data_IF_890035699014
#
_entry.id   IF_890035699014
#
_cell.length_a   1.000
_cell.length_b   1.000
_cell.length_c   1.000
_cell.angle_alpha   90.00
_cell.angle_beta   90.00
_cell.angle_gamma   90.00
#
_symmetry.space_group_name_H-M   'P 1'
#
loop_
_entity.id
_entity.type
_entity.pdbx_description
1 polymer ?
#
# COMPACT_ATOMS: atom_id res chain seq x y z
N UNK A 1 -1.82 6.51 10.42
CA UNK A 1 -2.24 4.67 10.22
C UNK A 1 -0.35 4.49 10.53
N UNK A 2 -0.12 3.94 11.23
CA UNK A 2 1.83 3.59 11.34
C UNK A 2 1.72 2.36 10.85
N UNK A 3 0.32 1.41 11.46
CA UNK A 3 0.64 -0.10 11.41
C UNK A 3 0.53 -0.56 9.94
N UNK A 4 -0.55 0.31 9.28
CA UNK A 4 -0.98 -0.09 7.47
C UNK A 4 0.21 0.46 6.36
N UNK A 5 1.01 1.24 7.22
CA UNK A 5 2.15 1.64 6.18
C UNK A 5 3.33 0.17 6.56
N UNK A 6 3.68 -0.40 7.31
CA UNK A 6 4.11 -1.33 7.72
C UNK A 6 3.42 -2.49 7.59
N UNK A 7 2.47 -2.74 8.01
CA UNK A 7 1.64 -4.35 7.26
C UNK A 7 1.34 -4.51 5.96
N UNK A 8 1.28 -3.96 5.18
CA UNK A 8 1.15 -4.02 3.53
C UNK A 8 2.61 -4.19 3.18
N UNK A 9 3.88 -3.76 2.83
CA UNK A 9 4.74 -4.31 2.55
C UNK A 9 5.19 -5.18 3.13
N UNK A 10 5.01 -5.59 4.43
CA UNK A 10 5.38 -7.05 4.82
C UNK A 10 4.72 -7.92 4.42
N UNK A 11 3.15 -8.37 4.02
CA UNK A 11 2.47 -8.96 3.24
C UNK A 11 3.30 -9.06 1.96
N UNK A 12 3.47 -8.26 1.33
CA UNK A 12 3.62 -8.19 -0.20
C UNK A 12 5.16 -9.00 -0.17
N UNK A 13 6.15 -8.39 0.88
CA UNK A 13 7.12 -9.40 1.14
C UNK A 13 6.89 -11.02 1.12
N UNK A 14 6.19 -11.41 2.36
CA UNK A 14 5.58 -12.35 2.36
C UNK A 14 5.54 -13.49 1.29
N UNK A 15 4.06 -12.52 0.61
CA UNK A 15 3.71 -13.35 -0.75
C UNK A 15 4.66 -13.85 -1.68
N UNK A 16 6.02 -13.02 -1.80
CA UNK A 16 7.10 -12.69 -3.02
C UNK A 16 7.31 -13.65 -2.69
N UNK A 17 8.51 -13.56 -1.16
CA UNK A 17 9.00 -15.24 -0.98
C UNK A 17 8.80 -16.23 -1.01
N UNK A 18 7.47 -16.40 -0.91
CA UNK A 18 6.59 -18.18 -1.06
C UNK A 18 6.35 -18.08 -2.53
N UNK A 19 5.88 -17.06 -3.42
CA UNK A 19 6.20 -17.39 -4.92
C UNK A 19 7.47 -17.33 -5.61
N UNK A 20 8.53 -16.95 -4.83
CA UNK A 20 10.15 -16.86 -5.26
C UNK A 20 10.75 -18.09 -5.05
N UNK A 21 10.35 -18.86 -4.18
CA UNK A 21 10.79 -20.13 -3.76
C UNK A 21 10.00 -21.32 -4.46
N UNK A 22 8.39 -21.85 -4.48
CA UNK A 22 7.59 -22.34 -5.32
C UNK A 22 8.03 -22.06 -6.76
N UNK A 23 8.56 -20.68 -7.49
CA UNK A 23 8.96 -20.96 -8.56
C UNK A 23 10.12 -21.44 -8.61
N UNK A 24 11.10 -21.32 -7.94
CA UNK A 24 12.78 -21.54 -7.70
C UNK A 24 13.59 -21.07 -8.84
N UNK A 25 13.32 -19.28 -8.59
CA UNK A 25 13.41 -18.34 -9.01
C UNK A 25 14.75 -18.02 -8.77
N UNK A 26 15.81 -18.34 -9.53
CA UNK A 26 17.27 -17.43 -9.09
C UNK A 26 17.84 -17.21 -10.08
N UNK A 27 19.36 -16.12 -9.75
CA UNK A 27 19.88 -15.23 -10.48
C UNK A 27 19.02 -13.99 -10.66
N UNK A 28 19.15 -13.54 -12.13
CA UNK A 28 18.56 -12.61 -12.34
C UNK A 28 17.06 -12.36 -12.40
N UNK A 29 15.81 -13.38 -12.72
CA UNK A 29 14.77 -12.95 -12.66
C UNK A 29 13.86 -12.87 -10.86
N UNK A 30 14.67 -13.90 -9.94
CA UNK A 30 14.60 -13.16 -8.38
C UNK A 30 15.09 -11.82 -8.15
N UNK A 31 16.18 -11.25 -8.58
CA UNK A 31 16.42 -9.72 -8.87
C UNK A 31 14.77 -9.29 -8.93
N UNK A 32 14.49 -9.31 -10.65
CA UNK A 32 13.68 -8.46 -11.34
C UNK A 32 12.15 -8.58 -10.41
N UNK A 33 11.79 -9.88 -10.24
CA UNK A 33 11.21 -9.94 -9.24
C UNK A 33 10.78 -9.39 -8.11
N UNK A 34 11.24 -9.44 -7.23
CA UNK A 34 12.10 -8.49 -6.30
C UNK A 34 11.76 -6.96 -6.33
N UNK A 35 12.39 -6.69 -7.36
CA UNK A 35 12.32 -4.72 -7.41
C UNK A 35 10.79 -4.81 -8.07
N UNK A 36 10.10 -5.48 -9.06
CA UNK A 36 9.04 -4.95 -9.23
C UNK A 36 7.58 -5.39 -7.79
N UNK A 37 8.26 -6.24 -7.29
CA UNK A 37 7.24 -6.58 -5.92
C UNK A 37 7.20 -5.10 -5.20
N UNK A 38 8.66 -4.49 -5.12
CA UNK A 38 8.69 -3.61 -3.96
C UNK A 38 8.38 -2.40 -4.88
N UNK A 39 8.34 -2.00 -5.90
CA UNK A 39 7.53 -0.59 -6.63
C UNK A 39 5.76 -1.36 -6.85
N UNK A 40 5.72 -1.64 -6.66
CA UNK A 40 4.19 -2.59 -6.49
C UNK A 40 3.59 -2.33 -4.88
N UNK A 41 4.68 -2.90 -4.01
CA UNK A 41 3.82 -2.40 -2.84
C UNK A 41 4.15 -0.87 -3.09
N UNK A 42 4.88 -0.06 -2.99
CA UNK A 42 5.25 1.41 -3.22
C UNK A 42 4.11 1.77 -3.42
N UNK A 43 3.48 1.49 -5.04
CA UNK A 43 2.87 2.38 -5.86
C UNK A 43 1.72 2.20 -4.40
N UNK A 44 1.27 0.79 -4.29
CA UNK A 44 -0.32 0.66 -3.74
C UNK A 44 -0.23 1.20 -2.14
N UNK A 45 0.44 1.62 -1.79
CA UNK A 45 0.76 2.60 -0.39
C UNK A 45 0.86 4.09 -0.60
N UNK A 46 0.80 4.17 -1.67
CA UNK A 46 1.20 5.60 -2.18
C UNK A 46 -0.29 5.67 -2.59
N UNK A 47 -0.97 4.75 -3.19
CA UNK A 47 -2.60 4.94 -3.62
C UNK A 47 -3.71 5.04 -2.48
N UNK A 48 -3.20 4.17 -1.83
CA UNK A 48 -4.01 3.85 -0.54
C UNK A 48 -4.27 5.27 0.62
N UNK A 49 -3.03 5.84 0.77
CA UNK A 49 -2.65 6.91 1.35
C UNK A 49 -3.42 8.39 0.85
N UNK A 50 -3.40 8.29 -0.50
CA UNK A 50 -3.86 9.72 -0.97
C UNK A 50 -5.56 9.21 -0.74
N UNK A 51 -6.15 8.41 -1.19
CA UNK A 51 -7.60 7.93 -1.00
C UNK A 51 -7.96 8.11 0.29
N UNK A 52 -7.34 7.57 1.39
CA UNK A 52 -7.65 8.06 2.75
C UNK A 52 -7.34 9.15 2.93
N UNK A 53 -6.38 9.81 2.75
CA UNK A 53 -6.34 11.55 2.90
C UNK A 53 -7.59 12.16 1.92
N UNK A 54 -8.14 11.92 1.11
CA UNK A 54 -9.24 12.24 0.38
C UNK A 54 -10.24 11.65 0.77
N UNK A 55 -10.75 10.88 1.86
CA UNK A 55 -11.50 10.48 2.53
C UNK A 55 -11.78 11.75 4.27
N UNK A 56 -10.63 11.68 4.08
CA UNK A 56 -10.44 12.67 5.68
C UNK A 56 -11.02 13.86 4.82
N UNK A 57 -10.50 14.46 4.54
CA UNK A 57 -10.48 15.96 3.58
C UNK A 57 -12.37 15.91 3.55
N UNK A 58 -13.12 15.08 2.79
CA UNK A 58 -14.44 14.99 2.27
C UNK A 58 -15.38 14.60 3.57
N UNK A 59 -14.96 13.92 4.67
CA UNK A 59 -15.33 13.68 6.03
C UNK A 59 -15.44 15.05 6.54
N UNK A 60 -14.05 16.09 6.30
CA UNK A 60 -14.24 17.28 7.56
C UNK A 60 -14.99 18.16 6.84
N UNK A 61 -15.13 18.50 5.54
CA UNK A 61 -15.91 19.29 4.80
C UNK A 61 -17.35 19.26 4.92
N UNK A 62 -17.69 17.45 4.83
CA UNK A 62 -19.40 17.68 5.28
C UNK A 62 -19.58 17.48 7.30
N UNK A 63 -18.57 17.51 7.86
CA UNK A 63 -18.58 17.97 9.15
C UNK A 63 -18.56 19.74 9.36
N UNK A 64 -17.74 20.50 8.83
CA UNK A 64 -18.54 21.66 9.03
C UNK A 64 -19.39 22.24 8.01
N UNK A 65 -19.63 21.67 7.03
CA UNK A 65 -21.01 22.00 6.36
C UNK A 65 -22.73 21.79 7.20
N UNK A 66 -22.08 20.87 8.23
CA UNK A 66 -23.38 20.85 9.28
C UNK A 66 -23.11 21.36 10.32
N UNK A 67 -22.41 21.94 10.70
CA UNK A 67 -22.32 23.23 11.66
C UNK A 67 -22.17 25.03 11.76
N UNK A 68 -22.31 25.52 9.92
CA UNK A 68 -22.78 26.33 9.39
C UNK A 68 -24.21 26.46 9.16
N UNK A 69 -25.24 25.28 9.24
CA UNK A 69 -26.20 25.36 9.26
C UNK A 69 -27.12 25.22 10.59
N UNK A 70 -27.03 25.34 11.33
CA UNK A 70 -27.01 25.34 12.94
C UNK A 70 -26.90 27.00 13.77
#
# INVERSE_FOLDING_TARGET
MKSLRIVLPLVVAVILVVATELFHLSGAPLIIAWVVGFLFSMITTAIFEVKLRMKDFRKKQEAEKKQGEQ
#
